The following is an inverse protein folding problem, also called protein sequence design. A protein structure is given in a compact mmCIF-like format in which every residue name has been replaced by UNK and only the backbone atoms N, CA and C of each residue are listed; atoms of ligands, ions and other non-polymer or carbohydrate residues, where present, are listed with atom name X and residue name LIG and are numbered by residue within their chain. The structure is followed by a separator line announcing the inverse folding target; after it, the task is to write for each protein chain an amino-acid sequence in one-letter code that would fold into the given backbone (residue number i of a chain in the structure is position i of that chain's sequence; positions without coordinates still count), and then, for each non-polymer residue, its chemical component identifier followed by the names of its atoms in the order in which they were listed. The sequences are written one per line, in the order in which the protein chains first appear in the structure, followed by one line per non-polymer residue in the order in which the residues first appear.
data_IF_643833049122
#
_entry.id   IF_643833049122
#
_cell.length_a   1.000
_cell.length_b   1.000
_cell.length_c   1.000
_cell.angle_alpha   90.00
_cell.angle_beta   90.00
_cell.angle_gamma   90.00
#
_symmetry.space_group_name_H-M   'P 1'
#
loop_
_entity.id
_entity.type
_entity.pdbx_description
1 polymer ?
#
# COMPACT_ATOMS: atom_id res chain seq x y z
N UNK A 1 -14.38 6.32 5.73
CA UNK A 1 -13.31 5.53 5.62
C UNK A 1 -12.82 6.48 7.17
N UNK A 2 -11.71 5.96 7.62
CA UNK A 2 -11.13 6.31 9.29
C UNK A 2 -9.42 6.26 9.38
N UNK A 3 -8.95 6.70 9.48
CA UNK A 3 -7.21 6.61 9.96
C UNK A 3 -7.23 5.23 10.42
N UNK A 4 -6.52 4.68 10.60
CA UNK A 4 -6.44 3.18 11.20
C UNK A 4 -7.25 2.24 10.75
N UNK A 5 -8.07 2.19 9.82
CA UNK A 5 -9.08 1.01 8.95
C UNK A 5 -8.43 0.29 8.02
N UNK A 6 -8.98 -1.10 8.05
CA UNK A 6 -7.58 -2.10 7.58
C UNK A 6 -8.71 -2.25 6.20
N UNK A 7 -8.11 -1.94 4.98
CA UNK A 7 -8.76 -2.24 3.80
C UNK A 7 -7.77 -3.56 3.35
N UNK A 8 -7.76 -3.81 1.66
CA UNK A 8 -7.47 -4.57 0.68
C UNK A 8 -7.03 -3.40 -0.53
N UNK A 9 -5.72 -3.96 -0.49
CA UNK A 9 -4.86 -3.51 -1.19
C UNK A 9 -4.46 -4.07 -2.24
N UNK A 10 -4.43 -4.07 -3.50
CA UNK A 10 -4.15 -4.97 -4.78
C UNK A 10 -2.81 -4.22 -5.47
N UNK A 11 -1.95 -4.68 -5.45
CA UNK A 11 -0.60 -4.50 -5.64
C UNK A 11 -0.79 -4.17 -7.63
N UNK A 12 -0.01 -3.28 -7.93
CA UNK A 12 0.13 -2.92 -9.57
C UNK A 12 1.78 -3.38 -10.05
N UNK A 13 1.89 -3.21 -10.65
CA UNK A 13 3.77 -3.42 -11.24
C UNK A 13 4.55 -2.58 -11.35
N UNK A 14 4.06 -1.42 -10.83
CA UNK A 14 4.63 -0.21 -10.46
C UNK A 14 4.96 -0.01 -8.96
N UNK A 15 3.83 -0.16 -8.82
CA UNK A 15 3.95 -0.21 -7.01
C UNK A 15 4.34 -1.33 -6.28
N UNK A 16 4.53 -2.31 -6.88
CA UNK A 16 5.04 -3.85 -6.24
C UNK A 16 6.65 -3.25 -5.65
N UNK A 17 7.17 -2.38 -6.50
CA UNK A 17 8.54 -1.61 -6.20
C UNK A 17 8.22 -0.44 -5.17
N UNK A 18 7.31 0.14 -5.20
CA UNK A 18 6.95 1.22 -4.36
C UNK A 18 6.91 1.45 -2.85
N UNK A 19 7.25 0.40 -2.11
CA UNK A 19 7.48 0.44 -0.83
C UNK A 19 8.23 1.91 -0.58
N UNK A 20 8.15 2.66 0.05
CA UNK A 20 8.56 4.02 1.00
C UNK A 20 8.70 3.19 2.26
N UNK A 21 9.80 3.38 2.85
CA UNK A 21 10.32 4.06 4.24
C UNK A 21 9.40 5.61 4.26
N UNK A 22 9.25 6.07 5.53
CA UNK A 22 8.50 6.97 5.88
C UNK A 22 10.15 7.66 6.49
N UNK A 23 10.68 8.70 6.15
CA UNK A 23 12.25 9.11 6.29
C UNK A 23 13.37 9.36 5.39
N UNK A 24 12.71 8.70 4.12
CA UNK A 24 13.68 9.69 3.10
C UNK A 24 13.07 10.10 1.86
N UNK A 25 13.59 11.81 2.42
CA UNK A 25 12.20 12.72 1.63
C UNK A 25 13.41 12.04 -0.60
N UNK A 26 13.25 11.26 -0.83
CA UNK A 26 13.58 11.89 -2.36
C UNK A 26 13.54 10.18 -2.87
N UNK A 27 13.81 9.38 -1.81
CA UNK A 27 14.38 7.75 -2.41
C UNK A 27 13.48 7.09 -2.84
N UNK A 28 12.83 6.06 -3.03
CA UNK A 28 12.08 4.30 -2.85
C UNK A 28 13.60 3.64 -2.27
N UNK A 29 13.40 3.57 -0.81
CA UNK A 29 14.70 2.44 -0.42
C UNK A 29 13.70 1.34 -0.43
N UNK A 30 14.25 0.80 -1.14
CA UNK A 30 14.02 -1.27 -0.80
C UNK A 30 14.55 -1.91 0.67
N UNK A 31 13.40 -2.62 0.99
CA UNK A 31 14.51 -3.32 1.75
C UNK A 31 15.32 -4.37 1.57
N UNK A 32 16.86 -4.63 1.78
CA UNK A 32 17.39 -5.53 1.46
C UNK A 32 16.53 -7.24 2.00
N UNK A 33 16.06 -8.15 1.62
CA UNK A 33 15.76 -9.44 1.92
C UNK A 33 14.44 -9.66 2.36
N UNK A 34 13.31 -8.46 2.17
CA UNK A 34 11.77 -8.53 1.49
C UNK A 34 11.84 -8.71 0.20
N UNK A 35 11.04 -9.82 -0.31
CA UNK A 35 10.59 -9.75 -1.63
C UNK A 35 9.73 -8.63 -2.27
N UNK A 36 9.35 -8.40 -3.08
CA UNK A 36 8.36 -7.44 -3.71
C UNK A 36 7.15 -7.95 -4.03
N UNK A 37 5.50 -7.77 -3.03
CA UNK A 37 4.91 -8.57 -3.59
C UNK A 37 4.39 -8.71 -5.47
N UNK A 38 3.87 -9.69 -5.87
CA UNK A 38 3.57 -9.89 -7.27
C UNK A 38 2.39 -8.70 -7.43
N UNK A 39 2.59 -8.33 -8.65
CA UNK A 39 1.19 -7.75 -9.35
C UNK A 39 0.25 -8.15 -9.56
N UNK A 40 -0.88 -7.79 -8.94
CA UNK A 40 -2.37 -8.71 -8.14
C UNK A 40 -2.38 -9.38 -6.84
N UNK A 41 -1.19 -9.28 -6.46
CA UNK A 41 -1.48 -9.75 -4.79
C UNK A 41 -1.97 -8.66 -4.32
N UNK A 42 -3.34 -9.44 -3.75
CA UNK A 42 -3.99 -8.23 -2.71
C UNK A 42 -3.85 -8.53 -0.77
N UNK A 43 -3.36 -7.90 -0.19
CA UNK A 43 -3.02 -7.91 0.89
C UNK A 43 -3.89 -6.56 1.78
N UNK A 44 -3.81 -7.34 3.13
CA UNK A 44 -4.62 -6.31 4.34
C UNK A 44 -3.85 -4.99 4.78
N UNK A 45 -3.98 -3.70 4.46
CA UNK A 45 -3.18 -2.90 4.63
C UNK A 45 -4.36 -1.17 5.68
N UNK A 46 -3.78 -0.87 6.15
CA UNK A 46 -3.67 0.30 7.17
C UNK A 46 -3.73 1.39 6.99
N UNK A 47 -4.88 2.42 6.90
CA UNK A 47 -5.17 3.59 6.26
C UNK A 47 -4.65 4.81 7.15
N UNK A 48 -3.09 4.96 6.62
CA UNK A 48 -2.62 5.96 7.30
C UNK A 48 -2.54 7.58 6.95
N UNK A 49 -3.25 7.94 6.00
CA UNK A 49 -3.47 8.91 5.65
C UNK A 49 -4.94 8.99 4.68
N UNK A 50 -6.10 10.08 4.45
CA UNK A 50 -6.78 10.07 4.06
C UNK A 50 -6.78 11.34 3.02
N UNK A 51 -6.69 11.44 1.82
CA UNK A 51 -7.19 12.89 1.27
C UNK A 51 -8.50 13.55 0.61
N UNK A 52 -9.38 12.74 1.26
CA UNK A 52 -10.83 13.30 0.74
C UNK A 52 -11.72 12.97 -0.61
N UNK A 53 -10.98 12.49 -1.30
CA UNK A 53 -11.23 11.71 -2.69
C UNK A 53 -11.79 10.57 -2.96
N UNK A 54 -11.10 9.61 -1.73
CA UNK A 54 -10.96 8.39 -1.72
C UNK A 54 -9.73 7.79 -1.90
N UNK A 55 -8.73 8.69 -2.12
CA UNK A 55 -7.31 8.72 -2.10
C UNK A 55 -6.70 8.30 -0.48
N UNK A 56 -6.11 7.69 -0.24
CA UNK A 56 -5.37 7.41 0.74
C UNK A 56 -3.85 6.82 0.83
N UNK A 57 -2.73 7.24 2.12
CA UNK A 57 -1.77 6.24 1.57
C UNK A 57 -1.99 5.31 2.94
N UNK A 58 -1.44 4.05 2.59
CA UNK A 58 -1.49 2.62 3.40
C UNK A 58 -0.37 2.69 3.75
N UNK A 59 -0.62 1.53 5.00
CA UNK A 59 0.50 0.62 5.10
C UNK A 59 0.31 -0.77 5.35
N UNK A 60 0.89 -1.30 4.46
CA UNK A 60 0.85 -2.49 4.16
C UNK A 60 1.54 -3.70 5.16
N UNK A 61 1.42 -4.72 5.45
CA UNK A 61 2.37 -5.80 6.67
C UNK A 61 2.76 -6.87 5.48
N UNK A 62 4.20 -6.69 4.87
CA UNK A 62 4.46 -7.64 4.37
C UNK A 62 5.70 -8.15 5.08
N UNK A 63 6.01 -9.53 5.24
CA UNK A 63 6.95 -10.84 6.08
C UNK A 63 7.64 -9.95 5.62
N UNK A 64 8.29 -9.73 6.97
CA UNK A 64 10.28 -9.13 7.43
C UNK A 64 10.08 -8.08 8.10
N UNK A 65 11.67 -7.65 8.74
CA UNK A 65 11.31 -6.19 9.55
C UNK A 65 11.55 -4.79 8.91
N UNK A 66 10.04 -4.75 8.12
CA UNK A 66 10.19 -3.52 7.38
C UNK A 66 8.79 -2.98 7.29
N UNK A 67 8.70 -1.68 7.46
CA UNK A 67 7.33 -0.98 7.60
C UNK A 67 7.66 -0.61 6.00
N UNK A 68 6.06 -0.43 5.00
CA UNK A 68 6.05 -0.81 3.89
C UNK A 68 4.84 0.21 3.66
N UNK A 69 4.77 1.42 2.97
CA UNK A 69 4.22 2.56 2.61
C UNK A 69 3.39 2.38 1.30
N UNK A 70 2.66 2.50 0.60
CA UNK A 70 2.10 2.80 -0.52
C UNK A 70 1.25 4.05 -0.70
N UNK A 71 1.57 5.31 -1.21
CA UNK A 71 0.89 6.48 -1.21
C UNK A 71 0.31 7.00 -2.58
N UNK A 72 -0.58 7.80 -2.49
CA UNK A 72 -1.45 7.93 -2.93
C UNK A 72 -2.39 7.02 -3.98
N UNK A 73 -2.76 5.84 -3.37
CA UNK A 73 -3.76 4.73 -3.56
C UNK A 73 -5.34 5.45 -3.55
N UNK A 74 -5.76 5.06 -4.77
CA UNK A 74 -7.34 5.76 -5.34
C UNK A 74 -8.35 4.47 -4.63
N UNK A 75 -9.59 4.63 -3.77
CA UNK A 75 -10.64 3.24 -3.89
C UNK A 75 -10.73 2.98 -5.60
N UNK A 76 -10.88 1.45 -5.22
CA UNK A 76 -11.73 0.78 -6.73
C UNK A 76 -12.72 -0.53 -6.55
N UNK A 77 -12.38 -0.95 -7.39
CA UNK A 77 -13.04 -2.55 -7.10
C UNK A 77 -12.57 -3.67 -6.65
N UNK A 78 -12.52 -4.65 -6.17
CA UNK A 78 -11.79 -5.43 -5.47
C UNK A 78 -11.50 -6.21 -6.94
N UNK A 79 -9.88 -6.59 -6.33
CA UNK A 79 -8.85 -7.01 -7.14
C UNK A 79 -8.16 -6.14 -8.32
N UNK A 80 -9.00 -5.09 -8.20
CA UNK A 80 -8.29 -4.09 -8.96
C UNK A 80 -6.98 -3.66 -8.27
N UNK A 81 -5.92 -3.69 -9.44
CA UNK A 81 -4.42 -3.16 -9.36
C UNK A 81 -4.15 -1.91 -9.30
N UNK A 82 -3.24 -1.74 -8.45
CA UNK A 82 -2.94 -0.04 -7.88
C UNK A 82 -4.44 0.11 -7.04
N UNK A 83 -5.19 0.01 -6.62
CA UNK A 83 -6.55 -0.09 -5.94
C UNK A 83 -6.55 -0.36 -4.76
N UNK A 84 -7.51 0.24 -3.71
CA UNK A 84 -8.11 0.06 -2.29
C UNK A 84 -9.26 -0.86 -2.62
N UNK A 85 -9.77 -1.44 -1.78
CA UNK A 85 -11.28 -1.58 -1.47
C UNK A 85 -11.45 -1.92 0.48
N UNK A 86 -12.87 -1.36 0.70
CA UNK A 86 -12.76 -2.09 1.99
C UNK A 86 -13.71 -3.57 2.13
N UNK A 87 -12.95 -4.15 3.33
CA UNK A 87 -13.33 -5.56 2.97
C UNK A 87 -14.83 -5.95 3.41
N UNK A 88 -15.62 -6.84 2.67
CA UNK A 88 -16.97 -7.50 3.02
C UNK A 88 -17.15 -7.77 4.44
#
# INVERSE_FOLDING_TARGET
MALGDVVHYTFDATQASYVRMRGASSGVTRFPGVPDPAAGTTLPAEVVHEYGDGTVDLRVSLRGPGIHFVQNVPQGTAGQQGRWVVPA
#
